data_IF_958579982482
#
_entry.id   IF_958579982482
#
_cell.length_a   1.000
_cell.length_b   1.000
_cell.length_c   1.000
_cell.angle_alpha   90.00
_cell.angle_beta   90.00
_cell.angle_gamma   90.00
#
_symmetry.space_group_name_H-M   'P 1'
#
loop_
_entity.id
_entity.type
_entity.pdbx_description
1 polymer ?
#
# COMPACT_ATOMS: atom_id res chain seq x y z
N UNK A 1 3.48 -26.82 -7.58
CA UNK A 1 5.07 -26.83 -7.81
C UNK A 1 5.35 -27.02 -9.56
N UNK A 2 5.64 -28.54 -9.44
CA UNK A 2 6.37 -29.40 -9.96
C UNK A 2 5.81 -28.58 -11.69
N UNK A 3 4.27 -28.54 -11.79
CA UNK A 3 3.41 -27.94 -13.09
C UNK A 3 3.71 -26.57 -13.10
N UNK A 4 4.09 -25.84 -12.63
CA UNK A 4 4.89 -24.18 -12.74
C UNK A 4 6.39 -24.15 -12.82
N UNK A 5 6.82 -24.98 -12.58
CA UNK A 5 8.15 -24.92 -12.55
C UNK A 5 8.36 -25.26 -14.18
N UNK A 6 7.70 -26.83 -15.07
CA UNK A 6 8.09 -26.96 -16.22
C UNK A 6 7.01 -26.22 -17.03
N UNK A 7 6.71 -25.25 -16.96
CA UNK A 7 5.84 -23.66 -17.55
C UNK A 7 6.92 -23.11 -17.35
N UNK A 8 7.65 -22.49 -16.54
CA UNK A 8 8.66 -21.95 -16.50
C UNK A 8 9.87 -22.05 -17.18
N UNK A 9 10.39 -23.55 -17.23
CA UNK A 9 11.38 -23.92 -18.06
C UNK A 9 11.03 -23.93 -19.32
N UNK A 10 9.64 -24.46 -20.09
CA UNK A 10 9.09 -24.30 -21.41
C UNK A 10 9.10 -22.94 -21.95
N UNK A 11 8.54 -21.87 -21.16
CA UNK A 11 8.37 -20.88 -21.59
C UNK A 11 9.94 -19.96 -21.66
N UNK A 12 10.98 -20.17 -20.75
CA UNK A 12 12.67 -19.63 -20.53
C UNK A 12 13.42 -20.58 -21.92
N UNK A 13 12.85 -21.90 -22.47
CA UNK A 13 13.57 -21.99 -23.41
C UNK A 13 12.86 -21.66 -24.83
N UNK A 14 11.16 -21.23 -24.88
CA UNK A 14 10.81 -20.19 -25.91
C UNK A 14 11.50 -19.21 -26.27
N UNK A 15 12.00 -18.44 -24.90
CA UNK A 15 12.08 -16.86 -25.29
C UNK A 15 13.94 -16.84 -25.25
N UNK A 16 14.91 -18.28 -24.93
CA UNK A 16 16.18 -17.71 -25.07
C UNK A 16 16.68 -17.06 -26.32
N UNK A 17 16.45 -16.95 -27.24
CA UNK A 17 16.76 -16.33 -28.54
C UNK A 17 15.96 -14.89 -28.77
N UNK A 18 15.19 -14.34 -27.95
CA UNK A 18 14.80 -12.97 -27.73
C UNK A 18 15.61 -11.90 -27.55
N UNK A 19 15.42 -10.98 -28.28
CA UNK A 19 16.41 -9.68 -28.02
C UNK A 19 16.57 -8.83 -26.43
N UNK A 20 17.82 -8.57 -25.81
CA UNK A 20 17.91 -8.22 -24.54
C UNK A 20 17.90 -7.32 -24.56
N UNK A 21 17.36 -6.05 -25.45
CA UNK A 21 17.12 -4.78 -24.84
C UNK A 21 15.64 -4.32 -25.11
N UNK A 22 15.72 -4.10 -23.13
CA UNK A 22 14.34 -3.55 -22.95
C UNK A 22 14.30 -2.02 -22.74
N UNK A 23 12.90 -1.35 -23.64
CA UNK A 23 12.81 0.00 -23.50
C UNK A 23 11.17 0.33 -22.38
N UNK A 24 11.17 1.35 -21.90
CA UNK A 24 10.00 1.39 -21.50
C UNK A 24 8.63 0.95 -21.82
N UNK A 25 8.41 0.60 -22.95
CA UNK A 25 7.00 0.29 -23.55
C UNK A 25 7.15 -1.49 -22.97
N UNK A 26 7.88 -2.02 -23.64
CA UNK A 26 8.22 -3.11 -23.02
C UNK A 26 8.11 -3.44 -21.79
N UNK A 27 9.11 -2.81 -20.74
CA UNK A 27 8.81 -2.82 -19.55
C UNK A 27 7.29 -2.88 -18.75
N UNK A 28 6.48 -1.74 -19.40
CA UNK A 28 5.21 -1.58 -18.97
C UNK A 28 4.03 -2.97 -19.52
N UNK A 29 4.25 -3.13 -20.60
CA UNK A 29 3.85 -4.60 -21.04
C UNK A 29 4.17 -6.00 -20.00
N UNK A 30 5.44 -6.13 -20.09
CA UNK A 30 5.74 -7.57 -19.23
C UNK A 30 5.41 -6.65 -17.55
N UNK A 31 4.97 -5.44 -17.25
CA UNK A 31 4.66 -5.69 -16.07
C UNK A 31 3.13 -5.92 -15.94
N UNK A 32 2.26 -5.56 -16.78
CA UNK A 32 1.16 -5.77 -16.96
C UNK A 32 0.45 -7.37 -16.77
N UNK A 33 1.61 -7.83 -18.27
CA UNK A 33 1.61 -9.06 -18.27
C UNK A 33 1.77 -10.18 -16.92
N UNK A 34 3.02 -9.85 -16.26
CA UNK A 34 3.21 -10.25 -15.16
C UNK A 34 2.23 -10.56 -13.94
N UNK A 35 1.50 -9.36 -13.70
CA UNK A 35 0.30 -9.64 -12.86
C UNK A 35 -1.25 -10.44 -13.08
N UNK A 36 -1.31 -10.56 -14.73
CA UNK A 36 -2.28 -11.46 -14.91
C UNK A 36 -1.89 -13.14 -15.16
N UNK A 37 -0.48 -12.90 -15.27
CA UNK A 37 0.40 -14.96 -15.48
C UNK A 37 0.47 -14.94 -14.01
N UNK A 38 0.47 -14.27 -13.03
CA UNK A 38 0.81 -14.58 -11.72
C UNK A 38 -0.48 -14.89 -10.81
N UNK A 39 -1.52 -14.06 -11.25
CA UNK A 39 -3.04 -14.21 -10.76
C UNK A 39 -3.38 -15.47 -11.23
N UNK A 40 -3.18 -16.11 -12.54
CA UNK A 40 -3.52 -17.29 -12.96
C UNK A 40 -3.13 -18.53 -12.28
N UNK A 41 -1.68 -17.91 -12.26
CA UNK A 41 -1.18 -19.16 -11.18
C UNK A 41 -0.89 -19.29 -9.67
N UNK A 42 -1.73 -18.02 -9.32
CA UNK A 42 -2.10 -17.66 -8.00
C UNK A 42 -3.44 -18.57 -7.41
N UNK A 43 -4.19 -18.45 -8.99
CA UNK A 43 -5.66 -19.15 -8.25
C UNK A 43 -5.75 -20.52 -8.12
N UNK A 44 -4.78 -21.28 -8.41
CA UNK A 44 -4.98 -22.96 -8.28
C UNK A 44 -4.58 -23.11 -7.02
N UNK A 45 -3.84 -23.35 -5.90
CA UNK A 45 -4.60 -23.61 -4.78
C UNK A 45 -5.49 -23.68 -4.53
N UNK A 46 -6.64 -22.20 -4.58
CA UNK A 46 -7.89 -22.49 -4.57
C UNK A 46 -8.87 -23.49 -4.98
N UNK A 47 -8.80 -23.60 -6.60
CA UNK A 47 -9.50 -24.31 -7.38
C UNK A 47 -8.73 -26.01 -7.14
N UNK A 48 -7.47 -25.98 -6.62
CA UNK A 48 -7.06 -27.02 -6.55
C UNK A 48 -7.52 -27.79 -5.34
N UNK A 49 -8.33 -27.12 -4.00
CA UNK A 49 -8.42 -27.31 -2.96
C UNK A 49 -9.81 -27.74 -3.00
N UNK A 50 -10.40 -26.99 -3.93
CA UNK A 50 -12.18 -26.88 -4.51
C UNK A 50 -12.62 -26.35 -3.36
N UNK A 51 -11.93 -25.67 -2.54
CA UNK A 51 -12.85 -24.57 -1.50
C UNK A 51 -13.52 -23.55 -2.36
N UNK A 52 -13.24 -22.77 -3.55
CA UNK A 52 -13.82 -22.05 -4.88
C UNK A 52 -13.98 -22.80 -5.72
N UNK A 53 -15.36 -23.67 -5.78
CA UNK A 53 -15.91 -24.65 -7.11
C UNK A 53 -15.61 -23.72 -8.56
N UNK A 54 -15.63 -22.14 -8.52
CA UNK A 54 -15.29 -21.98 -9.94
C UNK A 54 -13.88 -21.41 -9.96
N UNK A 55 -12.76 -21.34 -11.26
CA UNK A 55 -11.98 -20.93 -11.36
C UNK A 55 -12.03 -19.43 -11.89
N UNK A 56 -12.93 -19.00 -12.09
CA UNK A 56 -12.74 -17.17 -12.10
C UNK A 56 -13.31 -16.75 -10.86
N UNK A 57 -14.09 -17.13 -9.89
CA UNK A 57 -13.73 -16.44 -8.83
C UNK A 57 -12.46 -16.67 -7.63
N UNK A 58 -11.79 -17.70 -7.95
CA UNK A 58 -10.61 -17.73 -7.76
C UNK A 58 -9.62 -17.09 -8.26
N UNK A 59 -9.47 -16.99 -9.52
CA UNK A 59 -8.41 -15.64 -10.28
C UNK A 59 -9.40 -14.24 -9.72
N UNK A 60 -10.37 -13.97 -9.12
CA UNK A 60 -11.03 -12.63 -8.25
C UNK A 60 -10.13 -12.90 -7.55
N UNK A 61 -10.76 -13.43 -6.75
CA UNK A 61 -9.77 -13.33 -5.16
C UNK A 61 -8.40 -13.17 -5.04
N UNK A 62 -7.43 -13.73 -6.21
CA UNK A 62 -6.04 -13.51 -6.35
C UNK A 62 -6.27 -12.51 -6.66
N UNK A 63 -6.48 -11.64 -7.59
CA UNK A 63 -6.48 -10.41 -8.32
C UNK A 63 -6.50 -9.93 -7.09
N UNK A 64 -7.63 -9.87 -6.46
CA UNK A 64 -7.50 -8.68 -5.54
C UNK A 64 -6.29 -8.42 -3.93
N UNK A 65 -6.01 -9.91 -4.20
CA UNK A 65 -5.00 -10.68 -3.28
C UNK A 65 -3.72 -9.92 -3.71
N UNK A 66 -3.25 -9.97 -5.05
CA UNK A 66 -2.27 -9.78 -5.16
C UNK A 66 -1.97 -8.02 -5.75
N UNK A 67 -3.09 -7.61 -5.98
CA UNK A 67 -3.67 -5.78 -6.27
C UNK A 67 -3.50 -5.57 -4.83
N UNK A 68 -3.80 -6.19 -4.08
CA UNK A 68 -3.98 -5.44 -2.96
C UNK A 68 -5.41 -4.86 -2.04
N UNK A 69 -6.45 -4.85 -3.28
CA UNK A 69 -7.50 -4.39 -3.57
C UNK A 69 -8.84 -5.14 -2.05
N UNK A 70 -8.30 -6.04 -1.11
CA UNK A 70 -8.70 -6.57 -0.54
C UNK A 70 -10.33 -6.73 -0.96
N UNK A 71 -11.34 -6.55 -1.90
CA UNK A 71 -12.59 -7.25 -2.15
C UNK A 71 -12.91 -8.93 -2.06
N UNK A 72 -13.20 -9.03 -1.43
CA UNK A 72 -13.77 -10.69 -1.57
C UNK A 72 -15.07 -11.26 -2.20
N UNK A 73 -15.03 -12.35 -2.81
CA UNK A 73 -16.65 -12.95 -3.12
C UNK A 73 -16.45 -13.84 -1.94
N UNK A 74 -15.80 -14.35 -1.05
CA UNK A 74 -15.99 -15.19 0.14
C UNK A 74 -17.05 -14.42 0.84
N UNK A 75 -17.82 -15.07 1.25
CA UNK A 75 -19.59 -15.17 2.59
C UNK A 75 -18.93 -15.92 3.43
N UNK A 76 -18.16 -16.63 3.74
CA UNK A 76 -17.87 -17.52 4.76
C UNK A 76 -16.54 -17.69 4.63
N UNK A 77 -15.33 -16.86 5.21
CA UNK A 77 -14.16 -16.91 5.11
C UNK A 77 -13.40 -17.79 6.63
N UNK A 78 -13.88 -18.48 7.82
CA UNK A 78 -13.48 -19.23 9.09
C UNK A 78 -13.80 -20.46 8.81
N UNK A 79 -14.93 -21.12 7.66
CA UNK A 79 -15.08 -21.91 6.86
C UNK A 79 -13.84 -22.61 6.65
N UNK A 80 -12.82 -21.95 5.73
CA UNK A 80 -11.32 -22.15 4.99
C UNK A 80 -10.59 -22.86 5.71
N UNK A 81 -9.39 -23.79 5.10
CA UNK A 81 -8.65 -24.31 5.50
C UNK A 81 -7.23 -23.46 5.89
N UNK A 82 -6.81 -23.68 6.94
CA UNK A 82 -5.50 -22.45 7.49
C UNK A 82 -4.57 -22.07 6.08
N UNK A 83 -4.74 -23.12 5.45
CA UNK A 83 -3.43 -22.93 4.38
C UNK A 83 -3.84 -22.04 3.22
N UNK A 84 -5.36 -21.86 2.94
CA UNK A 84 -5.85 -21.39 1.75
C UNK A 84 -6.22 -19.56 2.62
N UNK A 85 -6.69 -19.80 4.10
CA UNK A 85 -6.24 -18.16 4.23
C UNK A 85 -4.91 -17.68 4.07
N UNK A 86 -3.97 -18.23 5.02
CA UNK A 86 -2.44 -17.94 4.56
C UNK A 86 -2.20 -17.38 3.40
N UNK A 87 -2.20 -18.01 2.36
CA UNK A 87 -1.98 -18.09 1.16
C UNK A 87 -2.39 -17.08 0.37
N UNK A 88 -3.86 -16.69 0.76
CA UNK A 88 -4.78 -15.44 0.63
C UNK A 88 -3.76 -13.85 1.39
N UNK A 89 -3.83 -14.04 2.52
CA UNK A 89 -2.85 -12.93 2.93
C UNK A 89 -1.40 -12.62 2.82
N UNK A 90 -0.70 -13.95 2.26
CA UNK A 90 0.45 -13.76 2.13
C UNK A 90 0.39 -13.47 0.74
N UNK A 91 -0.35 -13.35 -0.28
CA UNK A 91 -0.76 -12.87 -1.55
C UNK A 91 -0.50 -11.01 -1.23
N UNK A 92 -1.51 -10.14 -0.22
CA UNK A 92 -1.58 -8.97 -0.09
C UNK A 92 0.59 -8.61 0.11
N UNK A 93 0.93 -9.35 1.09
CA UNK A 93 2.48 -9.22 1.34
C UNK A 93 3.45 -9.18 0.48
N UNK A 94 3.12 -10.17 -0.71
CA UNK A 94 3.80 -10.09 -1.88
C UNK A 94 3.39 -8.99 -2.90
N UNK A 95 2.18 -8.58 -3.11
CA UNK A 95 1.65 -7.47 -3.44
C UNK A 95 2.11 -6.19 -3.12
N UNK A 96 2.21 -5.96 -1.71
CA UNK A 96 2.47 -4.79 -1.40
C UNK A 96 3.48 -3.73 -1.78
N UNK A 97 4.45 -4.54 -2.03
CA UNK A 97 5.78 -3.97 -2.21
C UNK A 97 6.27 -4.17 -3.94
N UNK A 98 5.20 -4.52 -4.40
CA UNK A 98 5.51 -4.99 -5.86
C UNK A 98 6.39 -6.34 -6.14
N UNK A 99 5.41 -7.11 -6.96
CA UNK A 99 6.34 -8.19 -7.74
C UNK A 99 7.37 -8.03 -8.44
N UNK A 100 7.97 -7.81 -9.18
CA UNK A 100 8.28 -6.91 -9.60
C UNK A 100 9.70 -5.93 -9.20
N UNK A 101 9.20 -5.83 -7.97
CA UNK A 101 10.51 -5.31 -6.86
C UNK A 101 10.82 -6.36 -6.33
N UNK A 102 10.41 -7.34 -5.77
CA UNK A 102 10.38 -8.70 -5.41
C UNK A 102 11.53 -9.31 -6.36
N UNK A 103 11.06 -9.27 -7.03
CA UNK A 103 11.86 -10.54 -8.21
C UNK A 103 13.49 -9.73 -8.92
N UNK A 104 13.58 -8.48 -8.72
CA UNK A 104 14.55 -8.04 -8.82
C UNK A 104 15.92 -7.79 -7.73
N UNK A 105 15.16 -8.07 -6.87
CA UNK A 105 15.50 -7.93 -5.26
C UNK A 105 15.98 -9.74 -4.79
N UNK A 106 15.48 -10.50 -5.64
CA UNK A 106 15.97 -11.72 -5.80
C UNK A 106 17.07 -12.50 -6.63
N UNK A 107 16.70 -12.20 -8.16
CA UNK A 107 17.50 -12.29 -9.21
C UNK A 107 18.51 -11.91 -9.01
N UNK A 108 19.69 -13.09 -9.48
CA UNK A 108 21.44 -12.34 -9.75
C UNK A 108 21.42 -11.36 -10.67
N UNK A 109 21.10 -11.54 -11.37
CA UNK A 109 21.72 -11.01 -13.09
C UNK A 109 20.61 -9.79 -13.96
N UNK A 110 20.22 -9.26 -13.53
CA UNK A 110 19.70 -8.27 -14.92
C UNK A 110 20.54 -7.32 -14.96
N UNK A 111 21.45 -6.94 -15.73
CA UNK A 111 22.15 -6.10 -17.02
C UNK A 111 21.54 -5.00 -17.61
N UNK A 112 21.25 -4.20 -17.38
CA UNK A 112 21.10 -2.23 -18.03
C UNK A 112 20.01 -1.87 -17.98
N UNK A 113 18.99 -2.17 -18.28
CA UNK A 113 17.64 -1.49 -18.08
C UNK A 113 16.68 -2.09 -17.33
N UNK A 114 16.92 -2.32 -16.33
CA UNK A 114 15.92 -2.69 -15.13
C UNK A 114 15.42 -1.42 -14.51
N UNK A 115 16.00 -0.48 -15.03
CA UNK A 115 15.20 1.29 -14.37
C UNK A 115 13.74 1.48 -15.06
N UNK A 116 13.51 0.89 -16.27
CA UNK A 116 12.62 1.08 -16.58
C UNK A 116 10.88 0.00 -16.09
N UNK A 117 11.44 -1.34 -14.96
CA UNK A 117 10.96 -2.08 -15.03
C UNK A 117 10.57 -1.37 -13.15
N UNK A 118 11.54 -0.68 -12.83
CA UNK A 118 11.19 -0.16 -11.38
C UNK A 118 10.17 1.44 -11.67
N UNK A 119 10.27 1.66 -12.83
CA UNK A 119 9.80 3.06 -13.05
C UNK A 119 8.11 2.87 -13.26
N UNK A 120 8.03 1.18 -13.84
CA UNK A 120 6.55 1.30 -13.92
C UNK A 120 6.28 0.63 -13.00
N UNK A 121 6.71 0.01 -11.95
CA UNK A 121 6.02 -0.68 -10.70
C UNK A 121 6.27 0.25 -9.50
N UNK A 122 7.04 1.87 -9.27
CA UNK A 122 7.11 2.14 -8.18
C UNK A 122 6.19 3.81 -8.36
N UNK A 123 4.98 3.52 -7.41
CA UNK A 123 4.24 4.95 -7.36
C UNK A 123 4.86 5.86 -6.52
N UNK A 124 4.83 7.17 -7.38
CA UNK A 124 5.16 8.43 -7.22
C UNK A 124 5.43 9.12 -8.54
N UNK A 125 5.68 10.57 -8.12
CA UNK A 125 6.19 11.50 -9.11
C UNK A 125 7.52 11.60 -9.67
N UNK A 126 8.45 10.73 -8.50
CA UNK A 126 9.96 10.97 -8.91
C UNK A 126 10.54 9.55 -8.02
N UNK A 127 11.47 8.06 -8.02
CA UNK A 127 11.39 7.47 -7.65
C UNK A 127 12.72 8.00 -6.71
N UNK A 128 12.48 7.74 -5.58
CA UNK A 128 13.85 8.21 -4.98
C UNK A 128 15.12 7.22 -5.54
N UNK A 129 16.28 7.94 -5.36
CA UNK A 129 17.48 7.27 -5.44
C UNK A 129 18.25 7.04 -4.40
N UNK A 130 18.14 5.57 -3.48
CA UNK A 130 18.65 5.43 -2.69
C UNK A 130 20.51 5.29 -2.88
N UNK A 131 20.45 4.54 -3.59
CA UNK A 131 21.76 3.80 -4.01
C UNK A 131 21.77 3.72 -5.38
N UNK A 132 23.44 3.78 -5.89
CA UNK A 132 23.35 3.15 -7.74
C UNK A 132 22.96 2.18 -8.21
N UNK A 133 22.92 1.13 -7.29
CA UNK A 133 22.20 -0.23 -8.15
C UNK A 133 21.12 -0.55 -7.36
N UNK A 134 19.90 -0.43 -8.41
CA UNK A 134 18.41 -0.86 -8.26
C UNK A 134 18.44 -2.52 -7.53
N UNK A 135 18.91 -3.13 -7.57
CA UNK A 135 18.74 -3.82 -6.80
C UNK A 135 19.41 -4.12 -5.29
N UNK A 136 20.18 -3.33 -5.03
CA UNK A 136 20.44 -2.99 -3.78
C UNK A 136 19.31 -2.32 -3.26
N UNK A 137 19.04 -1.32 -4.00
CA UNK A 137 17.55 -0.20 -3.03
C UNK A 137 16.79 -1.16 -2.83
N UNK A 138 16.29 -2.39 -3.95
CA UNK A 138 15.01 -3.22 -3.76
C UNK A 138 15.14 -3.98 -2.44
N UNK A 139 16.86 -4.71 -2.21
CA UNK A 139 16.99 -5.32 -1.13
C UNK A 139 16.82 -4.75 0.14
N UNK A 140 17.08 -3.40 0.11
CA UNK A 140 17.20 -2.77 1.39
C UNK A 140 15.65 -2.47 1.89
N UNK A 141 14.75 -2.17 1.08
CA UNK A 141 13.33 -1.66 0.65
C UNK A 141 12.56 -2.99 1.32
N UNK A 142 12.82 -3.74 0.60
CA UNK A 142 12.24 -5.27 1.46
C UNK A 142 12.92 -5.88 2.68
N UNK A 143 13.96 -5.44 3.05
CA UNK A 143 14.32 -5.57 4.23
C UNK A 143 13.68 -4.68 5.33
N UNK A 144 13.08 -3.74 5.00
CA UNK A 144 12.74 -2.87 6.26
C UNK A 144 11.56 -3.60 6.36
N UNK A 145 10.77 -4.01 5.36
CA UNK A 145 9.39 -4.18 5.06
C UNK A 145 9.15 -5.47 5.54
N UNK A 146 10.36 -6.65 5.67
CA UNK A 146 10.49 -7.63 6.46
C UNK A 146 10.11 -7.79 7.78
N UNK A 147 11.26 -6.08 8.16
CA UNK A 147 11.72 -6.39 9.41
C UNK A 147 10.19 -5.83 10.37
N UNK A 148 9.44 -4.76 9.78
CA UNK A 148 8.57 -4.01 10.10
C UNK A 148 7.27 -4.87 10.57
N UNK A 149 6.94 -5.85 9.68
CA UNK A 149 5.91 -7.23 9.09
C UNK A 149 6.19 -7.98 10.46
N UNK A 150 7.60 -8.98 10.69
CA UNK A 150 7.88 -9.08 11.84
C UNK A 150 7.84 -8.69 13.21
N UNK A 151 7.93 -7.06 13.46
CA UNK A 151 7.67 -6.85 14.59
C UNK A 151 6.35 -6.74 14.62
N UNK A 152 5.81 -6.20 14.01
CA UNK A 152 4.01 -6.30 13.82
C UNK A 152 3.10 -7.28 14.50
N UNK A 153 4.24 -8.68 14.12
CA UNK A 153 3.29 -9.98 14.33
C UNK A 153 3.79 -10.05 15.30
N UNK A 154 5.36 -9.66 16.57
CA UNK A 154 5.17 -10.06 17.63
C UNK A 154 4.70 -9.09 18.30
N UNK A 155 4.31 -7.74 18.16
CA UNK A 155 3.20 -7.28 18.84
C UNK A 155 2.16 -7.66 18.80
N UNK A 156 1.29 -7.99 18.04
CA UNK A 156 0.60 -9.05 17.65
C UNK A 156 -0.13 -9.84 18.55
N UNK A 157 1.06 -10.67 18.68
CA UNK A 157 0.97 -11.75 19.51
C UNK A 157 0.97 -11.83 20.81
N UNK A 158 1.59 -10.29 21.59
CA UNK A 158 2.17 -10.42 22.83
C UNK A 158 0.89 -9.35 23.24
N UNK A 159 -0.47 -9.02 22.19
CA UNK A 159 -1.53 -8.40 22.49
C UNK A 159 -2.10 -9.80 22.45
N UNK A 160 -2.40 -10.98 22.88
CA UNK A 160 -2.82 -11.78 23.04
C UNK A 160 -3.63 -13.15 21.86
N UNK A 161 -3.19 -12.44 20.45
CA UNK A 161 -3.28 -13.37 19.64
C UNK A 161 -2.89 -14.65 19.21
N UNK A 162 -3.36 -15.15 18.61
CA UNK A 162 -2.38 -16.62 17.92
C UNK A 162 -1.70 -16.35 16.98
N UNK A 163 -0.54 -17.24 17.55
CA UNK A 163 0.73 -17.00 16.13
C UNK A 163 0.20 -17.09 14.70
N UNK A 164 -0.77 -17.58 13.98
CA UNK A 164 -1.42 -17.82 13.04
C UNK A 164 -1.88 -16.44 12.79
N UNK A 165 -2.92 -16.05 13.49
CA UNK A 165 -4.10 -14.39 13.43
C UNK A 165 -3.25 -13.32 13.23
N UNK A 166 -1.85 -13.52 14.08
CA UNK A 166 -0.81 -12.49 14.34
C UNK A 166 0.02 -12.30 13.20
N UNK A 167 0.37 -13.59 12.55
CA UNK A 167 0.83 -13.76 10.92
C UNK A 167 -0.51 -13.07 9.83
N UNK A 168 -1.45 -13.63 9.67
CA UNK A 168 -2.15 -13.21 9.02
C UNK A 168 -2.44 -11.82 8.99
N UNK A 169 -2.94 -11.23 9.89
CA UNK A 169 -2.53 -10.11 9.92
C UNK A 169 -1.83 -8.69 9.79
N UNK A 170 -0.68 -8.71 10.01
CA UNK A 170 0.50 -8.44 10.36
C UNK A 170 0.68 -8.62 8.33
N UNK A 171 0.77 -9.80 7.28
CA UNK A 171 0.79 -9.84 6.14
C UNK A 171 -0.13 -8.95 5.68
N UNK A 172 -1.68 -8.77 6.35
CA UNK A 172 -2.49 -7.76 5.32
C UNK A 172 -1.94 -6.39 5.48
N UNK A 173 -1.82 -5.94 7.24
CA UNK A 173 -1.44 -4.61 7.28
C UNK A 173 -0.08 -4.48 6.55
N UNK A 174 0.71 -5.09 6.20
CA UNK A 174 2.13 -4.62 5.75
C UNK A 174 1.39 -4.57 3.90
N UNK A 175 0.89 -5.67 3.53
CA UNK A 175 0.48 -5.30 2.29
C UNK A 175 -0.32 -4.21 1.73
N UNK A 176 -0.98 -3.60 2.49
CA UNK A 176 -2.20 -2.81 2.87
C UNK A 176 -3.55 -3.01 2.07
N UNK A 177 -3.62 -4.69 2.35
CA UNK A 177 -5.03 -5.01 1.88
C UNK A 177 -5.98 -5.78 2.43
N UNK A 178 -5.98 -5.76 3.78
CA UNK A 178 -7.44 -5.90 4.50
C UNK A 178 -7.79 -7.16 4.66
N UNK A 179 -6.90 -8.22 4.19
CA UNK A 179 -7.75 -10.10 3.92
C UNK A 179 -7.70 -10.05 5.52
N UNK A 180 -8.81 -10.58 6.16
CA UNK A 180 -8.61 -11.16 7.42
C UNK A 180 -9.12 -12.63 7.32
N UNK A 181 -8.60 -13.40 8.39
CA UNK A 181 -9.56 -14.78 8.48
C UNK A 181 -10.61 -14.89 9.70
N UNK A 182 -11.11 -14.00 9.33
CA UNK A 182 -12.01 -13.78 10.10
C UNK A 182 -13.39 -12.76 9.62
N UNK A 183 -14.81 -12.99 9.62
CA UNK A 183 -15.68 -12.00 8.76
C UNK A 183 -15.85 -10.91 8.91
N UNK A 184 -15.59 -10.81 10.46
CA UNK A 184 -15.87 -9.48 11.05
C UNK A 184 -14.74 -8.62 11.58
N UNK A 185 -13.60 -9.08 10.37
CA UNK A 185 -12.47 -8.25 10.55
C UNK A 185 -11.59 -8.33 11.23
N UNK A 186 -10.85 -7.43 11.83
CA UNK A 186 -10.05 -7.18 13.01
C UNK A 186 -11.88 -6.46 14.29
N UNK A 187 -12.48 -6.37 13.95
CA UNK A 187 -13.93 -6.42 15.07
C UNK A 187 -13.96 -7.65 15.86
N UNK A 188 -13.56 -8.90 15.02
CA UNK A 188 -14.03 -10.19 15.55
C UNK A 188 -13.03 -10.65 16.91
N UNK A 189 -11.94 -9.57 16.88
CA UNK A 189 -10.59 -10.02 17.99
C UNK A 189 -11.77 -9.36 19.86
N UNK A 190 -11.83 -7.95 19.24
CA UNK A 190 -12.80 -7.00 20.53
C UNK A 190 -11.50 -7.04 21.79
N UNK A 191 -10.61 -6.30 21.19
CA UNK A 191 -9.52 -6.36 21.40
C UNK A 191 -8.78 -4.84 21.23
N UNK A 192 -8.67 -3.94 22.48
CA UNK A 192 -8.17 -2.74 21.92
C UNK A 192 -6.62 -2.41 22.26
N UNK A 193 -5.80 -3.45 22.51
CA UNK A 193 -4.98 -3.58 22.36
C UNK A 193 -4.13 -3.52 21.07
N UNK A 194 -5.26 -5.33 20.01
CA UNK A 194 -5.05 -5.27 19.06
C UNK A 194 -5.16 -4.24 17.90
N UNK A 195 -6.55 -3.65 18.12
CA UNK A 195 -6.75 -2.33 17.20
C UNK A 195 -5.91 -1.15 17.24
N UNK A 196 -4.51 -1.01 18.65
CA UNK A 196 -4.14 0.33 18.39
C UNK A 196 -2.82 -0.07 17.84
N UNK A 197 -2.23 -1.51 17.96
CA UNK A 197 -0.96 -1.97 17.30
C UNK A 197 -1.37 -2.00 15.76
N UNK A 198 -2.36 -2.46 15.36
CA UNK A 198 -2.59 -2.15 13.72
C UNK A 198 -3.03 -0.86 13.44
N UNK A 199 -3.68 -0.36 14.01
CA UNK A 199 -3.85 1.17 13.78
C UNK A 199 -2.29 2.10 12.96
N UNK A 200 -1.37 1.69 14.18
CA UNK A 200 0.28 2.37 14.57
C UNK A 200 0.59 1.78 12.96
N UNK A 201 0.49 -0.07 13.20
CA UNK A 201 0.98 -0.44 11.97
C UNK A 201 1.12 -0.20 10.29
N UNK A 202 -0.44 -0.12 10.19
CA UNK A 202 -1.07 0.79 8.64
C UNK A 202 -0.72 2.10 8.74
N UNK A 203 -0.61 2.64 9.64
CA UNK A 203 0.02 4.34 9.55
C UNK A 203 1.65 4.05 8.91
N UNK A 204 2.49 3.35 9.66
CA UNK A 204 3.76 2.94 9.31
C UNK A 204 4.23 2.76 7.95
N UNK A 205 3.18 1.80 7.70
CA UNK A 205 3.09 1.12 6.40
C UNK A 205 3.06 2.21 5.01
N UNK A 206 1.89 2.92 5.34
CA UNK A 206 1.63 4.03 4.79
C UNK A 206 2.66 5.26 4.43
N UNK A 207 3.63 5.32 5.41
CA UNK A 207 4.78 6.13 5.38
C UNK A 207 6.01 5.71 3.92
N UNK A 208 6.41 6.60 3.45
CA UNK A 208 7.47 6.43 2.37
C UNK A 208 8.79 5.57 2.72
N UNK A 209 8.84 4.68 2.31
CA UNK A 209 10.00 3.20 2.48
C UNK A 209 11.27 4.09 2.83
N UNK A 210 11.64 4.96 1.66
CA UNK A 210 12.87 5.65 1.45
C UNK A 210 13.12 6.46 2.79
N UNK A 211 12.36 6.97 4.07
CA UNK A 211 12.55 7.93 4.58
C UNK A 211 13.04 6.95 5.77
N UNK A 212 12.34 5.66 5.77
CA UNK A 212 12.99 4.83 7.13
C UNK A 212 14.48 4.14 6.98
N UNK A 213 14.87 4.10 5.18
CA UNK A 213 16.21 4.19 4.84
C UNK A 213 16.66 5.12 5.33
N UNK A 214 16.71 6.66 5.35
CA UNK A 214 17.21 7.60 5.55
C UNK A 214 17.60 7.76 7.18
N UNK A 215 16.62 7.19 8.29
CA UNK A 215 16.32 7.57 9.46
C UNK A 215 17.48 5.64 9.94
N UNK A 216 17.95 5.31 9.06
CA UNK A 216 18.48 3.90 9.57
C UNK A 216 20.49 4.73 9.51
N UNK A 217 20.21 5.41 8.78
CA UNK A 217 21.49 5.86 8.05
C UNK A 217 21.96 7.04 9.08
N UNK A 218 21.04 7.25 10.18
CA UNK A 218 21.56 8.01 11.00
C UNK A 218 20.88 9.91 10.53
N UNK A 219 20.33 9.62 9.32
CA UNK A 219 19.94 11.32 8.64
C UNK A 219 18.12 11.56 9.50
N UNK A 220 17.90 11.99 10.42
CA UNK A 220 16.83 12.16 11.46
C UNK A 220 16.43 13.17 10.93
N UNK A 221 16.96 13.96 10.46
CA UNK A 221 16.67 15.40 10.23
C UNK A 221 16.08 15.59 8.55
N UNK A 222 16.23 14.43 8.21
CA UNK A 222 15.56 14.41 6.50
C UNK A 222 13.97 14.51 6.65
N UNK A 223 14.39 12.78 8.00
CA UNK A 223 12.86 12.49 8.16
C UNK A 223 11.69 13.45 8.52
N UNK A 224 12.06 14.34 9.33
CA UNK A 224 11.36 14.99 9.90
C UNK A 224 11.22 16.20 9.21
N UNK A 225 12.08 16.59 8.00
CA UNK A 225 11.99 17.52 7.13
C UNK A 225 11.30 17.35 6.00
N UNK A 226 10.62 15.73 5.80
CA UNK A 226 10.18 15.78 4.54
C UNK A 226 8.85 16.33 4.78
N UNK A 227 8.39 17.07 3.70
CA UNK A 227 6.95 18.00 3.88
C UNK A 227 5.61 16.73 3.31
N UNK A 228 6.21 16.05 2.46
CA UNK A 228 4.81 14.88 2.56
C UNK A 228 4.58 14.41 3.71
N UNK A 229 5.34 13.73 4.63
CA UNK A 229 5.04 13.24 6.12
C UNK A 229 4.73 14.18 6.77
N UNK A 230 4.80 15.18 7.05
CA UNK A 230 4.47 16.44 7.46
C UNK A 230 2.70 16.57 7.17
N UNK A 231 2.08 16.55 5.78
CA UNK A 231 1.28 16.74 5.25
C UNK A 231 0.51 15.36 5.86
N UNK A 232 0.87 14.15 5.45
CA UNK A 232 0.05 12.86 5.60
C UNK A 232 -0.55 13.23 7.23
N UNK A 233 1.09 13.80 8.04
CA UNK A 233 0.05 13.39 9.53
C UNK A 233 -0.63 14.27 9.83
N UNK A 234 -0.84 15.65 9.39
CA UNK A 234 -1.04 16.82 9.65
C UNK A 234 -2.59 16.33 8.94
N UNK A 235 -3.36 15.59 8.20
CA UNK A 235 -4.34 14.91 7.12
C UNK A 235 -4.67 13.90 8.34
N UNK A 236 -3.71 12.86 9.12
CA UNK A 236 -4.89 11.71 9.52
C UNK A 236 -4.38 12.48 11.24
N UNK A 237 -3.78 12.88 11.78
CA UNK A 237 -4.33 13.44 13.25
C UNK A 237 -5.58 14.75 12.84
N UNK A 238 -5.61 15.79 12.00
CA UNK A 238 -6.67 16.23 11.78
C UNK A 238 -8.14 15.72 11.80
N UNK A 239 -8.37 14.72 11.10
CA UNK A 239 -9.42 13.52 10.60
C UNK A 239 -9.59 12.54 11.96
N UNK A 240 -8.70 12.41 12.29
CA UNK A 240 -8.68 11.48 13.85
C UNK A 240 -9.93 12.42 14.63
N UNK A 241 -9.37 13.55 15.23
CA UNK A 241 -9.89 14.34 15.91
C UNK A 241 -11.17 15.19 15.87
N UNK A 242 -11.46 15.04 14.82
CA UNK A 242 -12.81 16.11 14.09
C UNK A 242 -14.14 14.16 13.72
N UNK A 243 -13.40 13.63 13.42
CA UNK A 243 -14.00 12.51 13.32
C UNK A 243 -14.40 11.66 15.19
N UNK A 244 -13.54 11.78 15.58
CA UNK A 244 -13.89 11.64 16.88
C UNK A 244 -14.66 12.27 17.46
N UNK A 245 -14.63 13.39 17.78
CA UNK A 245 -15.25 14.77 18.53
C UNK A 245 -16.64 14.53 17.97
N UNK A 246 -17.09 14.10 16.52
CA UNK A 246 -18.23 14.21 15.96
C UNK A 246 -19.14 13.18 16.18
N UNK A 247 -18.16 11.84 16.99
CA UNK A 247 -18.96 10.19 16.86
C UNK A 247 -19.23 9.74 18.26
N UNK A 248 -18.41 11.29 19.43
CA UNK A 248 -18.75 11.28 20.64
C UNK A 248 -20.06 11.14 21.35
N UNK A 249 -21.38 11.53 20.41
CA UNK A 249 -22.54 11.43 20.99
C UNK A 249 -23.20 9.65 20.67
N UNK A 250 -22.39 9.38 19.40
CA UNK A 250 -23.09 8.24 19.01
C UNK A 250 -22.32 7.40 19.75
N UNK A 251 -21.32 7.15 20.54
CA UNK A 251 -20.84 6.11 21.58
C UNK A 251 -21.31 5.82 22.83
N UNK A 252 -22.27 7.03 22.75
CA UNK A 252 -22.66 7.13 24.15
C UNK A 252 -21.90 7.99 25.05
N UNK A 253 -21.11 8.89 24.79
CA UNK A 253 -19.99 9.83 25.50
C UNK A 253 -18.77 9.04 25.46
N UNK A 254 -18.42 8.32 25.11
CA UNK A 254 -16.95 7.04 25.32
C UNK A 254 -16.18 7.64 24.54
N UNK A 255 -15.30 8.67 25.19
CA UNK A 255 -14.35 9.45 24.33
C UNK A 255 -13.51 8.52 23.81
N UNK A 256 -12.71 8.09 24.57
CA UNK A 256 -11.84 6.75 24.65
C UNK A 256 -11.79 5.52 23.52
N UNK A 257 -13.51 5.14 23.53
CA UNK A 257 -14.20 4.22 22.18
C UNK A 257 -13.82 5.25 20.86
N UNK A 258 -14.04 6.63 21.17
CA UNK A 258 -14.33 7.50 19.74
C UNK A 258 -13.66 8.08 19.50
N UNK A 259 -12.25 7.95 20.35
CA UNK A 259 -10.47 8.36 19.57
C UNK A 259 -10.30 6.75 18.91
N UNK A 260 -10.73 5.64 19.45
CA UNK A 260 -9.62 4.57 18.82
C UNK A 260 -10.65 4.00 17.91
N UNK A 261 -11.95 4.31 17.61
CA UNK A 261 -12.64 3.70 16.67
C UNK A 261 -12.09 4.81 15.20
N UNK A 262 -12.29 6.05 15.68
CA UNK A 262 -12.01 7.13 14.63
C UNK A 262 -10.25 6.94 14.17
N UNK A 263 -9.10 6.50 15.38
CA UNK A 263 -8.07 6.36 14.55
C UNK A 263 -7.85 4.87 13.78
N UNK A 264 -8.87 4.00 14.02
CA UNK A 264 -8.40 2.82 13.27
C UNK A 264 -9.33 3.12 11.28
N UNK A 265 -10.38 3.61 11.90
CA UNK A 265 -10.79 3.49 10.74
C UNK A 265 -10.25 4.40 9.48
N UNK A 266 -9.41 5.78 10.30
CA UNK A 266 -9.13 6.93 9.34
C UNK A 266 -7.81 6.27 9.08
N UNK A 267 -7.11 5.68 9.88
CA UNK A 267 -5.65 4.89 9.35
C UNK A 267 -5.93 3.62 8.04
N UNK A 268 -6.95 2.90 8.75
CA UNK A 268 -7.79 1.85 7.29
C UNK A 268 -7.98 2.74 5.97
N UNK A 269 -8.85 3.55 6.13
CA UNK A 269 -9.00 4.32 4.46
C UNK A 269 -8.30 5.19 4.07
N UNK A 270 -7.04 5.77 4.90
CA UNK A 270 -6.02 6.87 4.60
C UNK A 270 -4.63 5.72 3.39
N UNK A 271 -4.85 4.78 4.19
CA UNK A 271 -3.23 3.64 4.03
C UNK A 271 -4.25 2.65 2.99
N UNK A 272 -5.53 2.72 2.52
CA UNK A 272 -6.11 1.72 2.00
C UNK A 272 -6.22 0.99 2.44
N UNK A 273 -5.76 0.23 3.66
CA UNK A 273 -5.95 -1.29 4.25
C UNK A 273 -7.28 -1.68 3.85
N UNK A 274 -8.24 -1.40 4.54
CA UNK A 274 -9.50 -1.53 4.56
C UNK A 274 -10.12 -2.67 5.80
N UNK A 275 -9.45 -2.92 6.73
CA UNK A 275 -9.87 -3.02 7.72
C UNK A 275 -10.86 -2.26 8.00
N UNK A 276 -11.53 -3.51 9.70
CA UNK A 276 -12.71 -2.76 9.87
C UNK A 276 -12.75 -2.95 11.10
N UNK A 277 -13.04 -2.64 12.34
CA UNK A 277 -13.52 -2.77 14.13
C UNK A 277 -15.01 -2.12 14.09
N UNK A 278 -15.74 -1.21 13.32
CA UNK A 278 -16.86 -0.61 13.26
C UNK A 278 -17.39 -0.89 12.36
N UNK A 279 -19.12 0.01 11.96
CA UNK A 279 -19.45 -0.18 10.93
C UNK A 279 -19.63 1.22 11.02
N UNK A 280 -19.11 2.05 10.41
CA UNK A 280 -19.01 3.47 9.97
C UNK A 280 -19.95 4.34 9.13
N UNK A 281 -20.62 2.65 8.11
CA UNK A 281 -22.02 3.00 7.57
C UNK A 281 -23.16 4.41 8.49
N UNK A 282 -23.05 3.70 9.58
CA UNK A 282 -24.12 4.34 11.42
C UNK A 282 -23.48 5.65 11.22
N UNK A 283 -22.23 6.24 11.07
CA UNK A 283 -21.52 7.53 11.39
C UNK A 283 -22.22 8.40 11.20
N UNK A 284 -22.13 9.96 11.64
CA UNK A 284 -22.74 10.88 10.96
C UNK A 284 -22.22 11.28 9.94
N UNK A 285 -22.74 11.99 9.06
CA UNK A 285 -22.69 12.58 7.75
C UNK A 285 -21.14 13.09 7.57
N UNK A 286 -20.58 13.79 8.04
CA UNK A 286 -19.77 14.60 8.61
C UNK A 286 -18.33 13.67 8.96
N UNK A 287 -18.37 12.85 9.51
CA UNK A 287 -17.52 11.67 9.65
C UNK A 287 -17.39 10.73 8.27
N UNK A 288 -18.63 10.76 7.83
CA UNK A 288 -18.71 9.56 6.38
C UNK A 288 -17.70 10.58 5.03
N UNK A 289 -17.84 11.74 5.06
CA UNK A 289 -17.56 12.99 4.02
C UNK A 289 -16.01 12.54 4.14
N UNK A 290 -15.27 13.11 5.33
CA UNK A 290 -14.05 12.97 5.75
C UNK A 290 -13.59 11.42 4.88
N UNK A 291 -13.86 10.58 5.68
CA UNK A 291 -13.52 9.08 4.98
C UNK A 291 -13.22 9.33 3.48
N UNK A 292 -14.62 9.77 3.24
CA UNK A 292 -14.34 9.54 1.63
C UNK A 292 -13.71 10.66 0.89
N UNK A 293 -12.93 11.46 1.66
CA UNK A 293 -11.99 12.38 1.45
C UNK A 293 -10.42 11.78 1.49
N UNK A 294 -10.27 11.13 2.72
CA UNK A 294 -9.09 10.59 2.47
C UNK A 294 -8.88 9.23 1.83
N UNK A 295 -10.01 8.70 1.27
CA UNK A 295 -10.09 7.49 0.45
C UNK A 295 -9.43 8.07 -1.17
N UNK A 296 -9.48 9.27 -1.33
CA UNK A 296 -8.83 9.77 -2.61
C UNK A 296 -7.47 10.11 -1.89
N UNK A 297 -7.65 10.78 -0.92
CA UNK A 297 -6.11 11.42 -0.73
C UNK A 297 -5.04 9.96 -1.07
N UNK A 298 -5.16 9.01 -0.11
CA UNK A 298 -4.56 7.80 0.06
C UNK A 298 -3.22 8.20 0.81
N UNK A 299 -2.14 7.16 0.78
CA UNK A 299 -1.05 7.26 1.82
C UNK A 299 0.39 7.95 0.85
N UNK A 300 1.51 7.92 1.26
CA UNK A 300 2.44 8.46 1.02
C UNK A 300 3.16 8.01 -0.25
N UNK A 301 3.83 8.33 -1.24
CA UNK A 301 4.33 7.55 -2.55
C UNK A 301 5.52 7.45 -2.05
N UNK A 302 5.75 5.87 -2.71
CA UNK A 302 6.81 5.04 -2.14
C UNK A 302 6.69 4.14 -0.77
N UNK A 303 5.28 4.40 -0.38
CA UNK A 303 4.93 3.11 0.16
C UNK A 303 3.75 2.52 -0.28
N UNK A 304 3.26 1.24 0.60
CA UNK A 304 2.44 0.09 -0.12
C UNK A 304 1.45 0.44 -0.27
N UNK A 305 0.36 1.83 0.76
CA UNK A 305 -0.79 2.19 0.24
C UNK A 305 -1.08 2.71 -1.16
N UNK A 306 -2.53 2.69 -1.22
CA UNK A 306 -2.91 3.10 -2.32
C UNK A 306 -3.22 4.81 -3.00
N UNK A 307 -4.46 4.76 -3.15
CA UNK A 307 -4.76 6.25 -3.39
C UNK A 307 -3.85 7.03 -4.33
N UNK A 308 -4.43 8.09 -4.53
CA UNK A 308 -3.60 9.13 -5.27
C UNK A 308 -2.19 9.85 -5.11
N UNK A 309 -2.17 9.78 -3.70
CA UNK A 309 -1.37 9.68 -3.18
C UNK A 309 -0.49 11.66 -2.17
N UNK A 310 -0.48 11.42 -1.58
CA UNK A 310 -0.37 12.70 -0.37
C UNK A 310 0.78 13.80 -0.95
N UNK A 311 1.79 13.62 -2.13
CA UNK A 311 2.36 14.25 -2.62
C UNK A 311 1.67 14.67 -3.86
N UNK A 312 1.30 14.48 -4.30
CA UNK A 312 -0.07 14.85 -5.56
C UNK A 312 -0.95 16.07 -5.26
N UNK A 313 -1.29 15.58 -4.14
CA UNK A 313 -2.43 16.95 -3.63
C UNK A 313 -1.33 18.00 -3.22
N UNK A 314 0.06 17.89 -2.17
CA UNK A 314 0.71 18.59 -2.17
C UNK A 314 0.76 19.49 -3.32
N UNK A 315 1.54 19.09 -4.47
CA UNK A 315 1.73 19.73 -5.53
C UNK A 315 0.51 20.34 -6.27
N UNK A 316 -0.44 19.91 -6.61
CA UNK A 316 -1.51 20.66 -6.80
C UNK A 316 -1.95 21.62 -6.08
N UNK A 317 -2.01 22.31 -4.56
CA UNK A 317 -2.13 22.87 -3.24
C UNK A 317 -1.49 23.77 -3.64
N UNK A 318 0.06 23.65 -3.94
CA UNK A 318 0.94 24.37 -4.15
C UNK A 318 0.95 25.08 -5.74
N UNK A 319 0.56 24.31 -6.66
CA UNK A 319 0.60 25.17 -7.93
C UNK A 319 -0.60 26.00 -8.42
N UNK A 320 -1.87 25.45 -8.03
CA UNK A 320 -2.72 26.60 -7.50
C UNK A 320 -2.75 27.73 -6.80
N UNK A 321 -2.29 27.17 -5.71
CA UNK A 321 -1.14 28.84 -5.22
C UNK A 321 -0.64 29.69 -5.90
N UNK A 322 0.51 28.47 -6.47
CA UNK A 322 1.27 29.35 -6.85
C UNK A 322 0.49 30.64 -8.57
N UNK A 323 -0.55 29.82 -9.33
CA UNK A 323 -1.22 30.78 -10.38
C UNK A 323 -1.81 31.98 -9.49
N UNK A 324 -2.32 31.28 -8.40
CA UNK A 324 -3.26 32.12 -7.98
C UNK A 324 -2.04 34.02 -7.57
N UNK A 325 -1.01 33.08 -7.01
CA UNK A 325 -0.46 34.53 -6.59
C UNK A 325 0.40 35.19 -7.78
N UNK A 326 0.60 34.44 -9.01
CA UNK A 326 1.05 34.96 -10.42
C UNK A 326 -0.09 35.95 -10.88
N UNK A 327 -1.50 35.70 -10.94
CA UNK A 327 -2.48 36.96 -10.80
C UNK A 327 -2.79 37.73 -10.21
N UNK A 328 -2.12 37.93 -9.21
CA UNK A 328 -2.30 39.18 -8.16
C UNK A 328 -0.46 39.69 -8.50
N UNK A 329 0.59 39.12 -8.43
CA UNK A 329 1.69 39.32 -8.76
C UNK A 329 2.38 39.06 -9.93
N UNK A 330 1.49 39.65 -11.27
CA UNK A 330 2.28 39.14 -12.63
C UNK A 330 3.57 39.10 -12.96
N UNK A 331 4.57 40.14 -12.08
CA UNK A 331 5.82 40.00 -12.51
C UNK A 331 6.87 38.98 -11.88
N UNK A 332 6.20 38.69 -10.77
CA UNK A 332 6.87 37.63 -9.73
C UNK A 332 6.72 35.93 -10.45
N UNK A 333 8.23 35.84 -10.63
CA UNK A 333 8.58 34.50 -11.05
C UNK A 333 8.59 33.66 -9.68
N UNK A 334 7.47 32.48 -9.35
CA UNK A 334 8.08 31.55 -8.20
C UNK A 334 7.54 30.16 -8.89
N UNK A 335 8.40 29.14 -8.67
CA UNK A 335 8.42 27.92 -8.68
C UNK A 335 7.33 27.03 -7.71
N UNK A 336 7.43 25.70 -7.97
CA UNK A 336 6.82 24.98 -6.89
C UNK A 336 7.72 23.98 -6.17
N UNK A 337 7.87 24.01 -5.00
CA UNK A 337 8.87 23.42 -4.11
C UNK A 337 8.38 22.40 -3.73
N UNK A 338 9.13 21.06 -3.67
CA UNK A 338 8.86 20.18 -2.46
C UNK A 338 10.25 19.85 -1.38
N UNK A 339 10.37 19.84 -0.65
CA UNK A 339 11.53 19.18 0.08
C UNK A 339 12.61 20.21 0.32
N UNK A 340 12.32 21.83 -0.45
CA UNK A 340 13.37 22.71 -1.09
C UNK A 340 13.96 22.71 -2.38
N UNK A 341 13.43 21.00 -2.96
CA UNK A 341 13.84 21.42 -4.72
C UNK A 341 12.82 21.70 -5.21
N UNK A 342 13.18 22.25 -6.54
CA UNK A 342 12.20 22.84 -7.77
C UNK A 342 11.21 21.41 -8.49
N UNK A 343 10.14 21.20 -8.33
CA UNK A 343 9.10 20.58 -9.46
C UNK A 343 8.90 20.84 -10.64
N UNK A 344 9.76 20.02 -11.37
CA UNK A 344 9.72 20.17 -13.10
C UNK A 344 8.17 20.69 -13.69
N UNK A 345 7.98 21.16 -14.49
CA UNK A 345 6.56 21.81 -15.14
C UNK A 345 5.90 20.57 -15.77
N UNK A 346 7.18 19.58 -15.92
CA UNK A 346 6.73 18.48 -16.62
C UNK A 346 5.50 17.56 -15.60
N UNK A 347 6.49 17.35 -14.18
CA UNK A 347 5.94 16.83 -13.33
C UNK A 347 4.34 17.06 -13.24
N UNK A 348 4.48 18.39 -12.87
CA UNK A 348 3.23 19.03 -12.33
C UNK A 348 2.03 19.65 -13.14
N UNK A 349 2.52 19.22 -14.65
CA UNK A 349 1.34 18.87 -15.47
C UNK A 349 0.97 17.32 -15.82
N UNK A 350 1.81 16.27 -15.34
CA UNK A 350 1.98 14.41 -15.31
C UNK A 350 0.52 14.47 -14.55
N UNK A 351 0.91 14.97 -13.07
CA UNK A 351 -0.17 15.22 -11.96
C UNK A 351 -1.16 15.75 -12.27
N UNK A 352 -1.86 16.50 -12.59
CA UNK A 352 -2.67 16.60 -13.19
C UNK A 352 -3.54 16.23 -14.21
N UNK A 353 -2.86 15.71 -15.10
CA UNK A 353 -3.30 14.79 -16.33
C UNK A 353 -3.58 13.47 -15.42
N UNK A 354 -2.88 12.85 -14.31
CA UNK A 354 -2.79 11.49 -13.35
C UNK A 354 -4.44 11.93 -13.14
N UNK A 355 -4.97 13.14 -12.32
CA UNK A 355 -6.08 13.16 -11.83
C UNK A 355 -7.17 13.36 -12.34
N UNK A 356 -7.23 13.33 -14.11
CA UNK A 356 -8.58 13.79 -14.41
C UNK A 356 -8.56 13.00 -15.59
N UNK A 357 -7.96 11.80 -15.55
CA UNK A 357 -7.52 10.92 -16.68
C UNK A 357 -8.16 9.72 -15.49
#
# INVERSE_FOLDING_TARGET
MVMIALLALGLHALCRKGKKRFYAREGMVCVGLSWIVMSLMGALPFYISREIPKYIDCFFEIVSGFTTTGASILTEIQSLPKGILFWRSFTHWVGGMGFLIFILALMPTFSGNTIHLLKAESPGPTPGKIVPKIKQTAKILYAIYFVLTLIETIFLKSAGLSWYDSIIHALGTAGTGGFSNMNASVAAFNNPAVEWIITIFMLLFGVNFVLYFQLIRGNVKAFFKSEELKWYLIAVFASIIIIAVNIIPFNHGDVTKSIRDSAFQVSSIVTTTGYATVNFNLWPTLSKVILIMLMFMGAMAGSTGGGIKTIRIVIIFKAIRREIDKILHPRRVKSVKIDGNVVEEETISGVFLFIFA
#
